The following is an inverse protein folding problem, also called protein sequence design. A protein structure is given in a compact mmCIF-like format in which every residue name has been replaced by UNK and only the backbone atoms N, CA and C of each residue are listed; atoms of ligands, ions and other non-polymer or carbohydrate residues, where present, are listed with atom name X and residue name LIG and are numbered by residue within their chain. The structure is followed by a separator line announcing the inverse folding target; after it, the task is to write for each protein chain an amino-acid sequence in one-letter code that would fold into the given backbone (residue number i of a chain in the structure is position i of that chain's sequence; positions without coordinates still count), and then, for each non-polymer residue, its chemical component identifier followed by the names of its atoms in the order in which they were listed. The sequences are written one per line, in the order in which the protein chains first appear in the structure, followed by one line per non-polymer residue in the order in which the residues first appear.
data_IF_692796137062
#
_entry.id   IF_692796137062
#
_cell.length_a   1.000
_cell.length_b   1.000
_cell.length_c   1.000
_cell.angle_alpha   90.00
_cell.angle_beta   90.00
_cell.angle_gamma   90.00
#
_symmetry.space_group_name_H-M   'P 1'
#
loop_
_entity.id
_entity.type
_entity.pdbx_description
1 polymer ?
#
# COMPACT_ATOMS: atom_id res chain seq x y z
N UNK A 1 -3.20 -31.98 -5.49
CA UNK A 1 -2.49 -32.02 -6.96
C UNK A 1 -2.28 -32.56 -7.98
N UNK A 2 -3.10 -32.12 -8.97
CA UNK A 2 -3.54 -32.79 -10.42
C UNK A 2 -4.35 -31.80 -11.37
N UNK A 3 -3.99 -30.58 -11.80
CA UNK A 3 -4.90 -30.08 -12.50
C UNK A 3 -3.68 -28.96 -13.68
N UNK A 4 -2.73 -30.41 -14.28
CA UNK A 4 -1.90 -30.00 -15.18
C UNK A 4 -1.99 -30.69 -16.80
N UNK A 5 -2.71 -32.01 -16.75
CA UNK A 5 -3.23 -32.59 -18.16
C UNK A 5 -4.09 -32.29 -18.80
N UNK A 6 -4.72 -31.05 -18.29
CA UNK A 6 -6.19 -30.68 -19.00
C UNK A 6 -6.08 -30.05 -20.16
N UNK A 7 -4.90 -29.10 -19.94
CA UNK A 7 -5.05 -27.87 -20.73
C UNK A 7 -3.44 -27.64 -22.19
N UNK A 8 -2.92 -29.11 -21.65
CA UNK A 8 -2.17 -29.30 -23.19
C UNK A 8 -2.15 -29.55 -24.24
N UNK A 9 -3.59 -30.18 -24.62
CA UNK A 9 -3.94 -30.41 -25.47
C UNK A 9 -4.97 -29.67 -26.38
N UNK A 10 -5.73 -28.34 -25.98
CA UNK A 10 -6.65 -27.57 -26.67
C UNK A 10 -6.05 -26.33 -26.98
N UNK A 11 -5.22 -27.01 -28.71
CA UNK A 11 -4.66 -25.69 -29.16
C UNK A 11 -3.10 -25.68 -29.88
N UNK A 12 -2.98 -27.51 -29.97
CA UNK A 12 -2.08 -27.89 -31.14
C UNK A 12 -1.95 -27.41 -32.82
N UNK A 13 -2.87 -26.40 -33.38
CA UNK A 13 -3.73 -26.62 -34.61
C UNK A 13 -3.15 -25.03 -35.37
N UNK A 14 -3.39 -23.66 -34.47
CA UNK A 14 -3.63 -22.80 -35.03
C UNK A 14 -2.65 -21.50 -34.37
N UNK A 15 -2.31 -21.67 -33.22
CA UNK A 15 -2.15 -20.75 -32.40
C UNK A 15 -0.40 -21.08 -31.92
N UNK A 16 -0.07 -19.64 -32.54
CA UNK A 16 1.69 -19.83 -32.76
C UNK A 16 2.21 -18.96 -31.81
N UNK A 17 1.64 -18.41 -30.57
CA UNK A 17 2.28 -17.52 -29.89
C UNK A 17 1.19 -17.78 -28.56
N UNK A 18 2.31 -18.26 -27.75
CA UNK A 18 1.32 -18.89 -26.13
C UNK A 18 2.67 -17.50 -24.74
N UNK A 19 1.86 -16.97 -24.20
CA UNK A 19 2.71 -16.28 -23.05
C UNK A 19 1.44 -17.02 -22.40
N UNK A 20 2.83 -17.01 -20.73
CA UNK A 20 2.16 -17.90 -19.79
C UNK A 20 2.50 -17.49 -18.58
N UNK A 21 2.56 -17.54 -17.59
CA UNK A 21 2.72 -16.49 -16.33
C UNK A 21 2.49 -18.51 -15.04
N UNK A 22 3.61 -18.20 -13.94
CA UNK A 22 3.71 -18.77 -13.23
C UNK A 22 2.09 -19.38 -12.66
N UNK A 23 1.54 -18.02 -11.82
CA UNK A 23 0.21 -17.68 -11.75
C UNK A 23 -0.35 -16.35 -11.87
N UNK A 24 -1.74 -16.48 -11.52
CA UNK A 24 -2.01 -15.68 -12.11
C UNK A 24 -2.75 -14.20 -11.14
N UNK A 25 -2.38 -14.66 -9.61
CA UNK A 25 -2.33 -13.62 -8.51
C UNK A 25 -0.78 -13.38 -7.79
N UNK A 26 -0.05 -12.44 -7.90
CA UNK A 26 1.25 -12.37 -6.76
C UNK A 26 0.93 -11.41 -6.03
N UNK A 27 1.99 -11.88 -5.25
CA UNK A 27 2.40 -10.54 -3.72
C UNK A 27 3.23 -9.25 -3.82
N UNK A 28 3.12 -8.43 -3.59
CA UNK A 28 3.94 -7.30 -3.67
C UNK A 28 5.06 -7.52 -3.59
N UNK A 29 6.52 -7.42 -4.41
CA UNK A 29 7.61 -8.28 -4.03
C UNK A 29 7.55 -9.43 -4.77
N UNK A 30 6.73 -10.25 -5.04
CA UNK A 30 7.36 -12.09 -5.84
C UNK A 30 7.59 -11.48 -7.08
N UNK A 31 8.32 -12.46 -7.60
CA UNK A 31 8.86 -12.26 -9.09
C UNK A 31 8.19 -13.47 -9.39
N UNK A 32 7.58 -12.73 -10.94
CA UNK A 32 6.55 -12.97 -11.82
C UNK A 32 7.76 -13.77 -12.66
N UNK A 33 7.79 -15.03 -12.82
CA UNK A 33 7.77 -15.89 -14.00
C UNK A 33 7.54 -15.95 -15.52
N UNK A 34 7.69 -15.82 -16.72
CA UNK A 34 6.92 -15.84 -17.92
C UNK A 34 7.45 -16.29 -18.72
N UNK A 35 6.64 -17.27 -18.88
CA UNK A 35 7.20 -17.83 -20.48
C UNK A 35 6.42 -17.83 -21.83
N UNK A 36 7.12 -17.91 -22.66
CA UNK A 36 6.61 -17.47 -23.74
C UNK A 36 6.80 -18.84 -25.02
N UNK A 37 6.50 -18.87 -25.49
CA UNK A 37 6.36 -19.93 -26.63
C UNK A 37 6.16 -19.77 -27.93
N UNK A 38 7.02 -19.65 -28.97
CA UNK A 38 7.01 -19.38 -29.98
C UNK A 38 6.99 -20.56 -31.68
N UNK A 39 5.96 -20.56 -32.14
CA UNK A 39 6.21 -21.61 -33.15
C UNK A 39 6.07 -21.23 -34.50
N UNK A 40 6.72 -21.46 -35.58
CA UNK A 40 6.77 -21.15 -37.19
C UNK A 40 4.93 -21.83 -37.59
N UNK A 41 4.77 -20.99 -38.86
CA UNK A 41 3.62 -21.24 -39.67
C UNK A 41 3.60 -23.45 -39.67
N UNK A 42 5.00 -23.94 -40.29
CA UNK A 42 4.99 -25.30 -39.99
C UNK A 42 4.82 -26.07 -38.42
N UNK A 43 4.27 -25.49 -37.54
CA UNK A 43 4.27 -25.45 -36.48
C UNK A 43 6.03 -25.62 -35.45
N UNK A 44 6.81 -25.80 -35.99
CA UNK A 44 8.48 -25.86 -35.73
C UNK A 44 8.89 -24.87 -34.97
N UNK A 45 9.62 -25.33 -33.87
CA UNK A 45 9.70 -23.98 -32.66
C UNK A 45 10.64 -22.77 -33.55
N UNK A 46 10.99 -21.41 -32.81
CA UNK A 46 11.48 -20.72 -33.48
C UNK A 46 12.91 -20.56 -32.31
N UNK A 47 13.84 -20.96 -33.12
CA UNK A 47 15.04 -20.24 -32.04
C UNK A 47 16.15 -19.21 -32.23
N UNK A 48 16.19 -18.74 -31.43
CA UNK A 48 17.38 -17.30 -31.13
C UNK A 48 16.84 -16.21 -31.49
N UNK A 49 15.42 -16.40 -31.97
CA UNK A 49 14.77 -15.06 -31.88
C UNK A 49 15.08 -14.06 -30.40
N UNK A 50 15.06 -12.77 -30.74
CA UNK A 50 15.49 -11.76 -29.81
C UNK A 50 13.75 -11.24 -29.52
N UNK A 51 13.85 -11.85 -28.31
CA UNK A 51 12.03 -11.55 -27.61
C UNK A 51 12.05 -11.06 -26.26
N UNK A 52 11.26 -9.86 -25.98
CA UNK A 52 11.23 -9.37 -24.59
C UNK A 52 9.55 -9.15 -24.12
N UNK A 53 9.46 -9.42 -22.89
CA UNK A 53 7.91 -9.36 -22.13
C UNK A 53 7.97 -8.09 -22.07
N UNK A 54 6.37 -7.84 -22.34
CA UNK A 54 6.18 -6.57 -21.69
C UNK A 54 4.73 -6.43 -21.16
N UNK A 55 4.92 -5.63 -19.34
CA UNK A 55 3.31 -5.86 -18.65
C UNK A 55 3.44 -4.33 -18.70
N UNK A 56 2.09 -4.42 -19.16
CA UNK A 56 1.27 -3.15 -19.60
C UNK A 56 0.03 -2.51 -18.22
N UNK A 57 0.12 -1.91 -17.38
CA UNK A 57 -0.95 -1.97 -16.79
C UNK A 57 -1.97 -0.51 -17.48
N UNK A 58 -3.18 -0.55 -17.06
CA UNK A 58 -4.05 0.69 -17.52
C UNK A 58 -3.61 1.64 -17.01
N UNK A 59 -2.98 2.25 -15.96
CA UNK A 59 -2.64 3.25 -15.43
C UNK A 59 -0.94 3.91 -15.52
N UNK A 60 -0.33 3.14 -16.05
CA UNK A 60 0.84 3.39 -15.87
C UNK A 60 2.07 3.15 -16.82
N UNK A 61 2.89 3.69 -17.19
CA UNK A 61 4.24 2.64 -18.04
C UNK A 61 4.50 1.44 -18.32
N UNK A 62 4.55 0.82 -19.10
CA UNK A 62 4.71 -0.06 -19.67
C UNK A 62 6.02 -0.86 -19.10
N UNK A 63 6.18 -2.01 -18.25
CA UNK A 63 7.75 -2.27 -18.08
C UNK A 63 8.09 -3.57 -18.84
N UNK A 64 9.01 -3.25 -19.28
CA UNK A 64 10.11 -4.29 -20.83
C UNK A 64 10.90 -4.87 -19.81
N UNK A 65 11.22 -6.03 -19.94
CA UNK A 65 12.03 -7.17 -19.95
C UNK A 65 12.45 -7.89 -21.17
N UNK A 66 14.32 -8.11 -20.91
CA UNK A 66 14.62 -9.21 -22.08
C UNK A 66 13.91 -10.56 -22.30
N UNK A 67 13.50 -11.31 -23.13
CA UNK A 67 13.41 -12.92 -22.46
C UNK A 67 14.53 -13.82 -23.17
N UNK A 68 15.12 -14.92 -22.63
CA UNK A 68 16.26 -15.70 -22.60
C UNK A 68 15.38 -16.98 -23.47
N UNK A 69 16.19 -17.68 -24.36
CA UNK A 69 15.46 -18.89 -24.94
C UNK A 69 16.45 -19.44 -23.45
N UNK A 70 15.02 -20.75 -23.90
CA UNK A 70 15.25 -21.91 -23.26
C UNK A 70 16.29 -23.38 -23.66
N UNK A 71 17.51 -23.24 -23.41
CA UNK A 71 18.46 -23.91 -23.63
C UNK A 71 18.08 -25.82 -23.56
N UNK A 72 16.83 -25.84 -22.87
CA UNK A 72 16.02 -27.51 -22.76
C UNK A 72 14.87 -27.35 -23.57
N UNK A 73 14.42 -26.69 -23.68
CA UNK A 73 13.16 -26.43 -24.87
C UNK A 73 13.01 -25.64 -25.65
N UNK A 74 13.52 -25.64 -27.07
CA UNK A 74 13.48 -25.16 -27.86
C UNK A 74 12.35 -24.75 -28.43
N UNK A 75 12.23 -22.92 -28.55
CA UNK A 75 10.83 -22.51 -28.89
C UNK A 75 10.05 -21.56 -27.34
N UNK A 76 10.88 -22.16 -26.55
CA UNK A 76 10.83 -21.12 -25.30
C UNK A 76 11.51 -20.24 -24.69
N UNK A 77 10.86 -19.44 -24.35
CA UNK A 77 11.95 -18.46 -24.00
C UNK A 77 11.42 -17.89 -22.38
N UNK A 78 12.32 -17.31 -21.65
CA UNK A 78 12.18 -17.48 -20.27
C UNK A 78 12.44 -16.05 -19.99
N UNK A 79 11.62 -14.80 -19.18
CA UNK A 79 11.97 -13.90 -18.35
C UNK A 79 11.42 -13.52 -17.12
N UNK A 80 11.52 -12.99 -16.53
CA UNK A 80 10.84 -12.61 -14.99
C UNK A 80 10.66 -10.64 -14.98
N UNK A 81 9.73 -10.75 -14.38
CA UNK A 81 9.10 -9.09 -13.55
C UNK A 81 9.37 -9.29 -12.38
N UNK A 82 10.57 -8.04 -11.92
CA UNK A 82 10.32 -8.33 -10.16
C UNK A 82 9.86 -7.01 -9.81
N UNK A 83 9.29 -6.61 -8.85
CA UNK A 83 9.05 -5.51 -8.33
C UNK A 83 7.73 -4.94 -8.70
N UNK A 84 7.07 -5.72 -9.77
CA UNK A 84 5.97 -4.72 -9.98
C UNK A 84 5.25 -4.15 -9.43
N UNK A 85 4.13 -2.97 -9.10
CA UNK A 85 3.46 -2.08 -8.10
C UNK A 85 2.60 -2.90 -7.92
N UNK A 86 1.44 -2.64 -6.84
CA UNK A 86 0.13 -3.29 -6.75
C UNK A 86 -0.60 -3.07 -7.96
N UNK A 87 -1.39 -3.82 -8.57
CA UNK A 87 -2.41 -3.39 -9.80
C UNK A 87 -2.28 -5.18 -10.79
N UNK A 88 -3.66 -4.45 -11.77
CA UNK A 88 -3.71 -5.41 -12.64
C UNK A 88 -3.23 -5.43 -13.86
N UNK A 89 -2.23 -6.15 -14.70
CA UNK A 89 -1.03 -6.24 -15.50
C UNK A 89 -1.32 -6.90 -16.63
N UNK A 90 -1.35 -7.01 -17.73
CA UNK A 90 -1.58 -7.95 -19.17
C UNK A 90 -0.11 -7.69 -19.64
N UNK A 91 0.57 -8.95 -20.00
CA UNK A 91 1.80 -9.94 -19.68
C UNK A 91 1.81 -9.94 -21.75
N UNK A 92 2.33 -9.27 -22.43
CA UNK A 92 2.46 -9.62 -23.63
C UNK A 92 4.20 -9.81 -24.29
N UNK A 93 4.29 -10.57 -25.61
CA UNK A 93 5.55 -10.60 -26.17
C UNK A 93 5.59 -9.74 -26.62
N UNK A 94 6.80 -9.21 -27.17
CA UNK A 94 7.48 -8.17 -28.31
C UNK A 94 8.65 -8.93 -28.85
N UNK A 95 8.87 -8.69 -30.31
CA UNK A 95 9.89 -8.68 -30.95
C UNK A 95 9.54 -8.76 -32.98
N UNK A 96 10.49 -9.17 -33.18
CA UNK A 96 10.01 -8.83 -34.90
C UNK A 96 9.25 -10.19 -35.28
N UNK A 97 9.55 -11.21 -35.24
CA UNK A 97 9.19 -12.51 -34.86
C UNK A 97 7.64 -12.92 -34.67
N UNK A 98 7.72 -11.71 -33.70
CA UNK A 98 5.98 -11.76 -32.73
C UNK A 98 5.22 -10.81 -33.66
N UNK A 99 5.51 -9.97 -33.89
CA UNK A 99 5.30 -8.25 -34.59
C UNK A 99 4.51 -9.83 -35.81
N UNK A 100 5.07 -10.11 -36.73
CA UNK A 100 4.61 -10.65 -38.06
C UNK A 100 3.78 -11.54 -37.36
N UNK A 101 3.77 -12.73 -36.45
CA UNK A 101 2.46 -13.64 -36.12
C UNK A 101 1.36 -12.71 -36.37
N UNK A 102 1.71 -11.61 -35.24
CA UNK A 102 0.07 -10.69 -35.00
C UNK A 102 -0.28 -9.85 -35.72
N UNK A 103 0.84 -9.84 -36.63
CA UNK A 103 -0.08 -8.92 -38.24
C UNK A 103 -0.30 -9.76 -39.04
N UNK A 104 -0.32 -11.18 -38.93
CA UNK A 104 -0.95 -12.39 -39.87
C UNK A 104 -2.11 -12.87 -39.26
N UNK A 105 -2.27 -12.83 -37.92
CA UNK A 105 -3.45 -13.24 -36.80
C UNK A 105 -3.23 -12.45 -35.51
N UNK A 106 -4.18 -10.84 -35.43
CA UNK A 106 -4.38 -10.10 -34.54
C UNK A 106 -4.77 -10.88 -33.38
N UNK A 107 -6.04 -12.00 -33.26
CA UNK A 107 -6.34 -11.86 -32.20
C UNK A 107 -5.65 -13.32 -31.68
N UNK A 108 -4.37 -13.31 -32.03
CA UNK A 108 -3.96 -15.16 -32.08
C UNK A 108 -4.41 -15.70 -30.39
N UNK A 109 -5.15 -16.70 -29.63
CA UNK A 109 -5.78 -16.73 -28.45
C UNK A 109 -4.35 -16.99 -27.72
N UNK A 110 -4.19 -16.41 -26.63
CA UNK A 110 -3.00 -16.53 -25.29
C UNK A 110 -1.77 -16.24 -26.48
N UNK A 111 -1.67 -14.93 -26.87
CA UNK A 111 -1.03 -14.01 -26.93
C UNK A 111 -0.60 -13.47 -25.97
N UNK A 112 -1.66 -13.31 -24.47
CA UNK A 112 -1.32 -12.66 -23.92
C UNK A 112 -1.71 -12.80 -22.47
N UNK A 113 -1.37 -12.98 -21.25
CA UNK A 113 -1.69 -13.13 -19.82
C UNK A 113 -1.56 -12.17 -18.89
N UNK A 114 -3.58 -12.15 -17.94
CA UNK A 114 -3.71 -11.33 -17.03
C UNK A 114 -2.98 -11.59 -15.95
N UNK A 115 -2.32 -10.82 -15.10
CA UNK A 115 -1.68 -11.51 -13.78
C UNK A 115 -1.84 -9.87 -13.11
N UNK A 116 -2.54 -10.44 -11.61
CA UNK A 116 -2.77 -9.38 -10.52
C UNK A 116 -1.79 -9.18 -9.38
N UNK A 117 -1.21 -7.99 -9.24
CA UNK A 117 -0.04 -8.15 -8.13
C UNK A 117 -0.99 -7.02 -6.79
N UNK A 118 -1.07 -8.48 -6.02
CA UNK A 118 -1.82 -7.42 -5.03
C UNK A 118 -1.26 -7.84 -3.38
N UNK A 119 -1.18 -5.87 -2.93
CA UNK A 119 -0.59 -5.48 -1.89
C UNK A 119 -0.58 -6.74 -1.03
N UNK A 120 0.43 -6.39 0.20
CA UNK A 120 0.32 -7.32 1.27
C UNK A 120 -0.87 -7.07 1.99
N UNK A 121 -2.24 -7.63 1.96
CA UNK A 121 -2.62 -7.65 3.49
C UNK A 121 -2.27 -7.39 4.86
N UNK A 122 -2.87 -6.56 5.10
CA UNK A 122 -2.48 -6.17 6.46
C UNK A 122 -3.37 -7.50 7.13
N UNK A 123 -2.23 -8.22 7.62
CA UNK A 123 -2.76 -9.39 8.56
C UNK A 123 -4.01 -8.99 9.74
N UNK A 124 -4.30 -7.51 10.26
CA UNK A 124 -4.72 -7.14 11.69
C UNK A 124 -6.42 -6.59 10.43
N UNK A 125 -5.97 -6.60 9.07
CA UNK A 125 -7.44 -6.94 7.87
C UNK A 125 -7.83 -7.90 8.08
N UNK A 126 -7.41 -8.91 8.02
CA UNK A 126 -7.98 -10.20 7.78
C UNK A 126 -8.16 -10.67 8.84
N UNK A 127 -7.78 -10.64 10.22
CA UNK A 127 -8.87 -10.69 11.41
C UNK A 127 -8.86 -9.27 11.90
N UNK A 128 -10.10 -8.58 12.51
CA UNK A 128 -9.87 -7.27 13.28
C UNK A 128 -9.84 -7.70 14.56
N UNK A 129 -10.46 -8.88 15.10
CA UNK A 129 -10.30 -9.27 16.58
C UNK A 129 -8.93 -8.84 17.14
N UNK A 130 -8.94 -8.44 18.16
CA UNK A 130 -7.83 -7.98 19.19
C UNK A 130 -6.90 -9.80 19.89
N UNK A 131 -6.07 -9.85 19.82
CA UNK A 131 -5.52 -11.33 19.86
C UNK A 131 -5.56 -11.69 21.95
N UNK A 132 -6.51 -11.69 22.02
CA UNK A 132 -6.83 -11.81 23.36
C UNK A 132 -6.00 -12.77 24.37
N UNK A 133 -5.32 -14.03 23.24
CA UNK A 133 -4.36 -14.94 24.34
C UNK A 133 -3.36 -14.35 24.45
N UNK A 134 -2.37 -13.77 23.13
CA UNK A 134 -1.35 -13.44 22.89
C UNK A 134 -1.12 -11.96 24.10
N UNK A 135 -2.21 -11.28 24.31
CA UNK A 135 -2.29 -10.10 25.65
C UNK A 135 -2.34 -10.71 26.53
N UNK A 136 -3.06 -11.52 26.86
CA UNK A 136 -2.86 -12.17 28.23
C UNK A 136 -1.33 -12.78 28.85
N UNK A 137 -0.77 -13.56 27.54
CA UNK A 137 0.58 -14.19 28.03
C UNK A 137 1.44 -12.79 28.07
N UNK A 138 1.48 -11.70 27.00
CA UNK A 138 2.08 -10.44 27.70
C UNK A 138 1.83 -9.97 28.82
N UNK A 139 1.12 -9.90 29.27
CA UNK A 139 0.62 -9.37 30.96
C UNK A 139 1.31 -10.30 31.83
N UNK A 140 1.03 -11.76 31.56
CA UNK A 140 1.84 -12.59 33.02
C UNK A 140 3.24 -12.30 32.92
N UNK A 141 3.61 -11.76 31.64
CA UNK A 141 5.61 -12.04 31.60
C UNK A 141 5.31 -10.48 32.21
N UNK A 142 4.98 -9.39 31.96
CA UNK A 142 4.85 -8.36 32.02
C UNK A 142 4.53 -7.99 33.41
N UNK A 143 4.13 -9.04 34.51
CA UNK A 143 3.09 -8.21 35.65
C UNK A 143 2.29 -7.43 35.12
N UNK A 144 1.62 -7.02 34.14
CA UNK A 144 0.58 -6.12 33.39
C UNK A 144 -0.61 -6.94 34.05
N UNK A 145 -1.62 -6.04 33.26
CA UNK A 145 -3.19 -6.47 33.02
C UNK A 145 -3.81 -6.06 31.60
N UNK A 146 -4.64 -7.65 31.39
CA UNK A 146 -5.38 -6.93 30.14
C UNK A 146 -6.76 -6.14 30.72
N UNK A 147 -7.28 -5.10 29.86
CA UNK A 147 -8.48 -4.41 30.10
C UNK A 147 -9.19 -4.39 29.05
N UNK A 148 -10.49 -4.81 29.13
CA UNK A 148 -11.13 -4.70 27.57
C UNK A 148 -11.67 -3.33 27.71
N UNK A 149 -12.17 -2.92 26.11
CA UNK A 149 -12.58 -1.66 25.99
C UNK A 149 -13.69 -0.48 26.82
N UNK A 150 -14.07 -1.80 27.22
CA UNK A 150 -15.28 -1.11 28.30
C UNK A 150 -14.02 -0.91 30.02
N UNK A 151 -13.79 -1.02 30.11
CA UNK A 151 -13.08 -0.63 31.52
C UNK A 151 -11.56 0.46 31.33
N UNK A 152 -12.37 1.46 30.26
CA UNK A 152 -11.19 2.15 30.17
C UNK A 152 -10.85 3.32 31.31
N UNK A 153 -11.96 3.21 32.31
CA UNK A 153 -11.97 4.26 33.15
C UNK A 153 -11.02 3.70 34.38
N UNK A 154 -11.44 2.00 34.21
CA UNK A 154 -10.13 1.30 35.39
C UNK A 154 -9.29 1.95 35.04
N UNK A 155 -8.67 1.87 33.67
CA UNK A 155 -7.43 1.99 33.30
C UNK A 155 -6.36 3.37 33.75
N UNK A 156 -7.66 4.47 33.60
CA UNK A 156 -7.30 5.68 34.08
C UNK A 156 -6.89 5.55 36.08
N UNK A 157 -7.68 5.01 36.38
CA UNK A 157 -7.84 4.72 38.45
C UNK A 157 -5.99 4.44 38.50
N UNK A 158 -5.90 2.78 37.25
CA UNK A 158 -5.19 2.28 37.74
C UNK A 158 -3.98 2.99 37.31
N UNK A 159 -3.71 4.01 36.05
CA UNK A 159 -2.48 4.75 35.84
C UNK A 159 -2.59 6.07 36.59
N UNK A 160 -3.18 6.25 37.48
CA UNK A 160 -3.51 7.55 38.36
C UNK A 160 -1.81 7.39 38.99
N UNK A 161 -0.87 7.76 38.60
CA UNK A 161 0.90 8.19 39.20
C UNK A 161 0.39 9.43 39.70
N UNK A 162 1.47 9.28 41.10
CA UNK A 162 1.42 10.59 42.08
C UNK A 162 0.88 11.73 41.40
N UNK A 163 0.12 12.95 41.74
CA UNK A 163 0.16 14.00 41.17
C UNK A 163 1.72 14.25 40.60
N UNK A 164 1.95 14.73 39.58
CA UNK A 164 3.19 15.49 39.05
C UNK A 164 2.88 17.22 39.04
N UNK A 165 3.42 17.42 40.38
CA UNK A 165 3.00 19.18 40.67
C UNK A 165 3.76 19.63 39.52
N UNK A 166 3.35 20.27 38.40
CA UNK A 166 3.61 20.77 38.02
C UNK A 166 3.80 22.10 37.91
N UNK A 167 4.90 23.35 38.34
CA UNK A 167 4.69 24.54 38.91
C UNK A 167 4.42 25.39 37.22
N UNK A 168 3.95 26.05 37.55
CA UNK A 168 3.18 26.86 36.07
C UNK A 168 2.96 28.61 36.49
N UNK A 169 3.82 29.26 35.99
CA UNK A 169 4.01 30.58 36.42
C UNK A 169 3.44 31.50 35.65
N UNK A 170 2.51 31.67 35.69
CA UNK A 170 1.11 32.48 34.76
C UNK A 170 1.43 34.27 35.44
N UNK A 171 2.14 34.91 34.13
CA UNK A 171 2.01 36.38 34.64
C UNK A 171 0.79 37.25 33.91
N UNK A 172 0.16 37.11 35.15
CA UNK A 172 -1.46 38.11 34.94
C UNK A 172 -0.99 39.36 34.46
N UNK A 173 -1.58 40.12 33.45
CA UNK A 173 -1.46 41.49 34.03
C UNK A 173 -2.51 42.28 34.47
N UNK A 174 -1.97 43.71 35.31
CA UNK A 174 -2.86 44.30 36.06
C UNK A 174 -4.26 44.84 35.07
N UNK A 175 -4.01 45.46 34.95
CA UNK A 175 -4.92 46.04 33.37
C UNK A 175 -5.90 45.05 32.83
N UNK A 176 -6.14 44.15 32.61
CA UNK A 176 -7.13 43.22 32.25
C UNK A 176 -8.02 43.15 33.76
N UNK A 177 -7.66 43.81 35.17
CA UNK A 177 -8.75 43.56 36.06
C UNK A 177 -9.49 45.11 36.17
N UNK A 178 -10.47 44.84 35.50
CA UNK A 178 -11.64 45.99 36.16
C UNK A 178 -11.86 46.42 37.25
N UNK A 179 -11.32 45.92 38.11
CA UNK A 179 -11.15 46.09 39.68
C UNK A 179 -10.10 47.57 40.40
N UNK A 180 -9.02 47.47 38.71
CA UNK A 180 -8.43 48.53 38.89
C UNK A 180 -8.42 49.34 38.01
N UNK A 181 -9.65 49.72 37.15
CA UNK A 181 -9.81 51.02 36.61
C UNK A 181 -10.73 51.96 37.37
N UNK A 182 -11.96 50.76 38.22
CA UNK A 182 -12.69 51.14 39.39
C UNK A 182 -11.26 52.02 40.51
N UNK A 183 -11.05 51.35 40.57
CA UNK A 183 -9.87 52.69 41.58
C UNK A 183 -9.47 53.51 41.20
N UNK A 184 -8.37 54.01 39.75
CA UNK A 184 -8.06 54.87 39.08
C UNK A 184 -9.53 56.12 38.60
N UNK A 185 -10.26 55.29 38.37
CA UNK A 185 -11.61 56.83 38.09
C UNK A 185 -12.45 56.82 39.52
N UNK A 186 -11.96 56.27 40.54
CA UNK A 186 -12.70 56.87 42.23
C UNK A 186 -11.67 57.78 42.43
N UNK A 187 -10.48 57.50 42.28
CA UNK A 187 -9.66 58.85 42.78
C UNK A 187 -9.47 60.36 42.15
N UNK A 188 -9.89 59.88 40.75
CA UNK A 188 -10.01 61.16 40.08
C UNK A 188 -11.14 61.92 39.89
N UNK A 189 -12.32 60.97 40.49
CA UNK A 189 -13.08 61.64 40.75
C UNK A 189 -13.91 62.15 41.90
N UNK A 190 -12.73 61.41 42.85
CA UNK A 190 -12.38 62.03 44.16
C UNK A 190 -11.77 63.58 44.09
N UNK A 191 -10.63 63.28 43.38
CA UNK A 191 -9.66 64.79 42.87
C UNK A 191 -10.82 65.95 42.81
N UNK A 192 -11.30 65.52 41.41
CA UNK A 192 -12.38 66.23 40.87
C UNK A 192 -13.37 67.04 41.54
N UNK A 193 -14.17 66.01 42.89
CA UNK A 193 -14.89 66.54 43.63
C UNK A 193 -14.45 67.66 44.72
N UNK A 194 -12.98 67.14 45.17
CA UNK A 194 -12.40 68.32 46.25
C UNK A 194 -12.32 69.28 45.54
N UNK A 195 -11.37 69.31 44.22
CA UNK A 195 -11.29 70.78 43.60
C UNK A 195 -12.27 71.61 43.08
N UNK A 196 -13.93 70.97 43.24
CA UNK A 196 -14.67 71.94 42.83
C UNK A 196 -15.74 71.88 43.96
N UNK A 197 -15.43 71.57 45.20
CA UNK A 197 -15.74 71.46 46.65
C UNK A 197 -14.91 72.89 47.13
N UNK A 198 -13.78 73.36 46.85
CA UNK A 198 -12.84 74.36 47.09
C UNK A 198 -12.48 75.66 46.03
N UNK A 199 -13.45 75.01 45.00
CA UNK A 199 -13.73 76.38 44.30
C UNK A 199 -12.54 76.32 43.38
N UNK A 200 -11.65 75.33 42.47
CA UNK A 200 -10.70 75.37 41.65
C UNK A 200 -11.24 75.58 40.19
N UNK A 201 -12.26 74.55 40.14
CA UNK A 201 -12.96 74.73 38.49
C UNK A 201 -14.68 74.97 38.09
#
# INVERSE_FOLDING_TARGET
MLRWLTAAERGAGENRLFVQTSDTQYKLGEKIEVVVTVSSEDGSPVRGAQLSGQAASPTGEPVVVPLRADDNVPGRYLGSFDNLPPGAYRVTAAGEVVEDILAAAPDAEGSSAIVTVVAPENIEMADTRGNRNLLKELAAMTSGQVLPPAAVGDALRLSAAAPRVIEDTTLTPLWNKWRYFWIVVGCLATEWGIRRMIGLV
#
